data_IF_220810238121
#
_entry.id   IF_220810238121
#
_cell.length_a   1.000
_cell.length_b   1.000
_cell.length_c   1.000
_cell.angle_alpha   90.00
_cell.angle_beta   90.00
_cell.angle_gamma   90.00
#
_symmetry.space_group_name_H-M   'P 1'
#
loop_
_entity.id
_entity.type
_entity.pdbx_description
1 polymer ?
#
# COMPACT_ATOMS: atom_id res chain seq x y z
N UNK A 1 -33.72 22.10 -42.06
CA UNK A 1 -33.34 21.16 -41.51
C UNK A 1 -32.00 22.09 -40.88
N UNK A 2 -31.90 21.16 -39.42
CA UNK A 2 -31.64 21.96 -38.49
C UNK A 2 -30.34 21.15 -37.88
N UNK A 3 -29.20 20.98 -38.21
CA UNK A 3 -28.42 20.15 -37.45
C UNK A 3 -28.29 20.31 -36.13
N UNK A 4 -28.49 19.01 -35.56
CA UNK A 4 -28.30 18.72 -34.12
C UNK A 4 -26.82 18.54 -33.54
N UNK A 5 -25.93 19.64 -33.17
CA UNK A 5 -24.48 19.39 -33.00
C UNK A 5 -24.52 18.76 -31.57
N UNK A 6 -23.74 17.40 -31.27
CA UNK A 6 -23.54 16.71 -30.03
C UNK A 6 -22.64 17.23 -29.21
N UNK A 7 -22.43 17.86 -28.12
CA UNK A 7 -21.27 18.29 -27.47
C UNK A 7 -20.55 17.47 -26.49
N UNK A 8 -19.84 17.16 -26.89
CA UNK A 8 -18.89 15.89 -25.54
C UNK A 8 -18.70 16.93 -24.71
N UNK A 9 -18.79 16.83 -23.29
CA UNK A 9 -18.47 17.59 -22.42
C UNK A 9 -17.17 16.54 -21.95
N UNK A 10 -16.34 16.51 -22.09
CA UNK A 10 -14.96 15.85 -21.77
C UNK A 10 -14.58 16.57 -20.22
N UNK A 11 -14.81 16.11 -19.40
CA UNK A 11 -15.02 16.21 -17.63
C UNK A 11 -13.38 15.64 -17.48
N UNK A 12 -12.76 16.59 -18.25
CA UNK A 12 -11.22 16.67 -17.45
C UNK A 12 -11.03 16.50 -16.25
N UNK A 13 -10.91 15.87 -15.57
CA UNK A 13 -10.44 16.22 -14.01
C UNK A 13 -9.07 16.08 -13.80
N UNK A 14 -8.86 16.98 -13.87
CA UNK A 14 -7.20 17.62 -13.34
C UNK A 14 -6.90 17.26 -11.77
N UNK A 15 -6.85 15.99 -11.38
CA UNK A 15 -6.35 15.53 -10.01
C UNK A 15 -4.74 16.14 -9.63
N UNK A 16 -4.70 17.28 -8.86
CA UNK A 16 -3.61 17.79 -8.77
C UNK A 16 -2.95 16.78 -7.56
N UNK A 17 -1.94 15.97 -8.44
CA UNK A 17 -1.14 15.39 -7.44
C UNK A 17 0.54 15.81 -6.93
N UNK A 18 0.38 16.94 -6.68
CA UNK A 18 1.61 17.11 -6.47
C UNK A 18 1.50 17.36 -4.75
N UNK A 19 1.67 15.96 -4.41
CA UNK A 19 2.43 15.26 -2.65
C UNK A 19 3.23 13.58 -3.37
N UNK A 20 3.94 13.85 -3.77
CA UNK A 20 5.39 12.85 -3.69
C UNK A 20 4.93 11.37 -3.17
N UNK A 21 5.32 10.25 -4.39
CA UNK A 21 6.05 9.10 -4.56
C UNK A 21 5.53 8.50 -6.02
N UNK A 22 6.75 8.29 -6.48
CA UNK A 22 7.96 7.72 -7.45
C UNK A 22 6.44 6.65 -8.50
N UNK A 23 5.25 6.04 -7.77
CA UNK A 23 4.62 5.24 -8.16
C UNK A 23 3.24 4.72 -7.83
N UNK A 24 2.82 5.22 -8.92
CA UNK A 24 1.56 6.47 -8.84
C UNK A 24 0.86 5.66 -9.70
N UNK A 25 0.84 4.56 -10.78
CA UNK A 25 0.26 4.32 -11.94
C UNK A 25 -1.12 3.58 -11.28
N UNK A 26 -2.25 3.70 -11.60
CA UNK A 26 -3.47 3.09 -11.14
C UNK A 26 -3.34 1.47 -12.38
N UNK A 27 -3.56 0.54 -11.62
CA UNK A 27 -2.87 -0.88 -12.16
C UNK A 27 -4.76 -1.82 -12.15
N UNK A 28 -5.26 -2.72 -13.19
CA UNK A 28 -6.25 -3.69 -12.86
C UNK A 28 -5.16 -4.77 -13.04
N UNK A 29 -4.07 -4.62 -13.46
CA UNK A 29 -3.26 -6.10 -13.86
C UNK A 29 -1.85 -6.09 -13.77
N UNK A 30 -1.19 -7.03 -13.62
CA UNK A 30 0.32 -6.60 -13.26
C UNK A 30 1.11 -6.89 -14.85
N UNK A 31 0.22 -6.31 -15.90
CA UNK A 31 0.70 -5.83 -17.28
C UNK A 31 -0.05 -4.56 -17.08
N UNK A 32 -0.40 -3.92 -16.65
CA UNK A 32 -0.61 -2.47 -16.37
C UNK A 32 0.94 -1.80 -15.63
N UNK A 33 1.76 -2.28 -15.25
CA UNK A 33 3.11 -2.32 -13.89
C UNK A 33 4.12 -1.88 -15.06
N UNK A 34 4.89 -0.97 -14.48
CA UNK A 34 6.58 -0.83 -14.87
C UNK A 34 7.16 -1.98 -14.61
N UNK A 35 8.25 -2.38 -15.83
CA UNK A 35 9.15 -3.56 -14.62
C UNK A 35 9.39 -4.00 -13.69
N UNK A 36 9.40 -4.59 -13.10
CA UNK A 36 9.72 -4.77 -11.51
C UNK A 36 9.11 -4.37 -10.33
N UNK A 37 7.42 -3.75 -10.76
CA UNK A 37 6.44 -3.23 -9.81
C UNK A 37 5.50 -4.40 -9.88
N UNK A 38 4.65 -4.25 -8.88
CA UNK A 38 3.86 -5.31 -8.71
C UNK A 38 2.26 -4.63 -8.43
N UNK A 39 1.32 -5.08 -9.33
CA UNK A 39 -0.19 -4.81 -8.79
C UNK A 39 -0.24 -4.61 -7.90
N UNK A 40 -0.85 -3.91 -7.12
CA UNK A 40 -1.50 -4.37 -5.44
C UNK A 40 -2.54 -3.48 -5.03
N UNK A 41 -3.50 -3.46 -4.54
CA UNK A 41 -4.69 -2.89 -4.20
C UNK A 41 -4.75 -1.66 -5.69
N UNK A 42 -5.17 -2.16 -6.67
CA UNK A 42 -4.91 -1.43 -7.75
C UNK A 42 -3.99 -0.51 -7.74
N UNK A 43 -2.67 -0.21 -7.51
CA UNK A 43 -1.18 0.39 -7.32
C UNK A 43 -0.34 -0.19 -7.84
N UNK A 44 0.39 0.52 -8.72
CA UNK A 44 1.83 -0.66 -9.22
C UNK A 44 2.60 -0.17 -7.76
N UNK A 45 3.13 -1.30 -7.11
CA UNK A 45 3.86 -0.94 -5.85
C UNK A 45 5.25 -1.64 -5.75
N UNK A 46 6.37 -1.57 -4.91
CA UNK A 46 7.25 -2.39 -5.14
C UNK A 46 7.46 -3.47 -4.69
N UNK A 47 7.51 -4.79 -5.06
CA UNK A 47 7.47 -5.83 -4.61
C UNK A 47 8.42 -6.03 -3.48
N UNK A 48 8.12 -7.11 -2.12
CA UNK A 48 9.22 -7.30 -1.55
C UNK A 48 10.31 -8.08 -1.65
N UNK A 49 11.57 -7.12 -0.82
CA UNK A 49 13.11 -7.32 -1.47
C UNK A 49 13.12 -7.53 -3.04
N UNK A 50 12.65 -6.22 -3.50
CA UNK A 50 13.57 -5.17 -4.76
C UNK A 50 14.08 -4.59 -4.23
N UNK A 51 15.37 -4.38 -5.35
CA UNK A 51 16.58 -3.62 -5.27
C UNK A 51 15.74 -2.44 -5.04
N UNK A 52 14.90 -1.76 -5.39
CA UNK A 52 14.38 -0.78 -6.13
C UNK A 52 14.06 0.32 -4.34
N UNK A 53 14.01 1.65 -4.23
CA UNK A 53 14.40 2.51 -3.30
C UNK A 53 12.63 2.96 -2.88
N UNK A 54 12.50 2.51 -1.43
CA UNK A 54 10.95 3.29 -1.36
C UNK A 54 11.55 4.35 -0.29
N UNK A 55 10.65 5.33 -0.30
CA UNK A 55 10.50 6.60 0.67
C UNK A 55 9.72 6.77 1.51
N UNK A 56 8.77 5.96 1.41
CA UNK A 56 7.63 5.66 2.35
C UNK A 56 7.31 4.44 2.28
N UNK A 57 6.23 4.08 3.51
CA UNK A 57 6.18 2.39 3.70
C UNK A 57 4.69 2.16 2.72
N UNK A 58 4.34 3.23 2.09
CA UNK A 58 3.38 3.52 1.23
C UNK A 58 3.84 2.84 -0.71
N UNK A 59 5.03 2.71 -0.71
CA UNK A 59 5.59 2.44 -1.99
C UNK A 59 5.77 1.32 -1.94
N UNK A 60 5.77 0.24 -0.48
CA UNK A 60 5.52 -1.11 -1.29
C UNK A 60 4.60 -1.65 -1.33
N UNK A 61 4.22 -2.78 -2.00
CA UNK A 61 3.20 -3.91 -1.95
C UNK A 61 2.18 -3.93 -0.49
N UNK A 62 0.96 -4.23 -0.63
CA UNK A 62 0.32 -4.56 0.68
C UNK A 62 0.67 -5.19 1.55
N UNK A 63 0.35 -4.70 2.54
CA UNK A 63 1.15 -5.77 3.68
C UNK A 63 2.97 -6.04 3.30
N UNK A 64 3.91 -5.38 2.88
CA UNK A 64 4.98 -4.99 3.10
C UNK A 64 5.52 -3.52 3.29
N UNK A 65 6.63 -3.04 4.53
CA UNK A 65 6.95 -1.65 4.60
C UNK A 65 8.33 -1.75 4.48
N UNK A 66 8.62 -0.25 4.50
CA UNK A 66 9.93 0.41 3.97
C UNK A 66 10.47 0.51 5.13
N UNK A 67 11.98 -0.39 5.32
CA UNK A 67 12.66 -0.21 5.98
C UNK A 67 14.37 0.49 5.41
N UNK A 68 14.42 1.37 6.33
CA UNK A 68 16.04 2.25 6.73
C UNK A 68 16.87 1.66 7.41
N UNK A 69 17.65 0.86 7.01
CA UNK A 69 19.30 1.22 7.70
C UNK A 69 20.17 2.30 7.55
N UNK A 70 21.03 2.47 8.48
CA UNK A 70 21.99 3.24 8.53
C UNK A 70 22.47 3.98 7.47
N UNK A 71 22.56 5.16 6.93
CA UNK A 71 22.87 5.38 5.71
C UNK A 71 22.67 4.53 4.25
N UNK A 72 21.70 3.76 4.00
CA UNK A 72 21.27 3.41 2.74
C UNK A 72 20.02 3.55 2.40
N UNK A 73 19.17 3.46 1.48
CA UNK A 73 18.47 3.99 0.84
C UNK A 73 16.90 2.84 1.62
N UNK A 74 16.01 3.17 1.83
CA UNK A 74 15.08 2.67 2.17
C UNK A 74 14.40 0.99 1.38
N UNK A 75 14.39 0.45 1.93
CA UNK A 75 13.63 -1.03 0.90
C UNK A 75 12.89 -1.59 1.70
N UNK A 76 12.11 -1.84 0.30
CA UNK A 76 10.31 -2.96 1.12
C UNK A 76 11.33 -4.16 1.79
N UNK A 77 11.86 -4.54 2.59
CA UNK A 77 12.48 -5.06 3.63
C UNK A 77 11.61 -6.34 4.68
N UNK A 78 10.37 -5.04 5.41
CA UNK A 78 9.83 -5.95 6.43
C UNK A 78 7.99 -6.50 5.58
N UNK A 79 8.20 -8.00 5.94
CA UNK A 79 6.70 -8.58 5.56
C UNK A 79 5.99 -8.54 6.43
N UNK A 80 4.60 -8.21 6.80
CA UNK A 80 3.47 -8.46 7.21
C UNK A 80 2.37 -9.40 6.74
N UNK A 81 2.54 -9.64 5.51
CA UNK A 81 1.23 -10.79 4.68
C UNK A 81 1.08 -11.53 5.44
N UNK A 82 0.00 -12.05 5.18
CA UNK A 82 -0.25 -13.34 5.88
C UNK A 82 0.53 -14.22 5.22
N UNK A 83 0.38 -14.99 5.90
CA UNK A 83 1.46 -16.79 5.98
C UNK A 83 0.22 -17.63 4.89
N UNK A 84 0.59 -18.29 4.31
CA UNK A 84 -0.26 -19.30 3.63
C UNK A 84 -1.44 -20.00 4.67
N UNK A 85 -1.21 -20.32 6.00
CA UNK A 85 -2.26 -20.90 7.02
C UNK A 85 -2.74 -20.07 7.45
N UNK A 86 -3.15 -18.41 7.35
CA UNK A 86 -3.56 -17.61 7.58
C UNK A 86 -3.37 -17.02 8.80
N UNK A 87 -2.14 -17.79 9.51
CA UNK A 87 -1.93 -17.27 11.18
C UNK A 87 -0.45 -16.93 10.85
N UNK A 88 -0.66 -16.06 11.71
CA UNK A 88 0.16 -14.28 11.97
C UNK A 88 1.24 -15.67 12.99
N UNK A 89 2.98 -15.00 12.39
CA UNK A 89 3.51 -15.77 13.06
C UNK A 89 3.73 -14.70 14.72
N UNK A 90 2.83 -13.38 15.00
CA UNK A 90 3.36 -12.82 16.50
C UNK A 90 1.20 -13.21 16.90
N UNK A 91 1.44 -13.52 18.00
CA UNK A 91 0.77 -13.97 19.19
C UNK A 91 -0.61 -12.63 19.29
N UNK A 92 0.04 -11.21 19.09
CA UNK A 92 -0.46 -9.89 18.99
C UNK A 92 -1.19 -9.61 17.54
N UNK A 93 -1.18 -10.06 16.47
CA UNK A 93 -1.46 -10.24 15.44
C UNK A 93 -2.25 -10.90 14.67
N UNK A 94 -3.22 -10.54 14.27
CA UNK A 94 -4.03 -11.50 13.30
C UNK A 94 -4.63 -10.87 11.35
N UNK A 95 -4.32 -11.94 11.27
CA UNK A 95 -4.46 -11.36 9.20
C UNK A 95 -6.01 -11.07 9.08
N UNK A 96 -5.65 -10.00 8.30
CA UNK A 96 -7.07 -8.82 8.30
C UNK A 96 -7.40 -9.42 6.71
N UNK A 97 -8.97 -9.21 6.35
CA UNK A 97 -9.05 -8.90 5.06
C UNK A 97 -8.35 -8.90 4.06
N UNK A 98 -7.43 -7.75 4.20
CA UNK A 98 -6.03 -7.52 3.23
C UNK A 98 -4.94 -8.30 3.29
N UNK A 99 -5.51 -9.00 3.63
CA UNK A 99 -4.28 -10.56 3.82
C UNK A 99 -2.57 -9.76 4.44
N UNK A 100 -2.96 -8.74 5.48
CA UNK A 100 -2.10 -8.48 6.56
C UNK A 100 -1.70 -8.84 7.90
N UNK A 101 -1.31 -9.05 8.86
CA UNK A 101 -1.04 -9.43 9.81
C UNK A 101 -1.03 -8.13 11.21
N UNK A 102 -2.34 -7.89 11.20
CA UNK A 102 -1.86 -6.22 11.98
C UNK A 102 -2.42 -6.80 13.01
N UNK A 103 -1.46 -5.74 13.98
CA UNK A 103 -1.77 -5.89 15.64
C UNK A 103 -2.95 -5.76 15.85
N UNK A 104 -3.91 -6.40 16.73
CA UNK A 104 -5.20 -6.15 17.41
C UNK A 104 -5.22 -5.08 18.27
N UNK A 105 -6.81 -4.59 18.37
CA UNK A 105 -6.74 -3.40 19.14
C UNK A 105 -6.57 -3.96 20.70
N UNK A 106 -6.32 -2.44 20.99
CA UNK A 106 -5.13 -2.19 22.24
C UNK A 106 -3.73 -2.82 22.05
N UNK A 107 -3.67 -3.55 21.56
CA UNK A 107 -1.82 -4.19 21.42
C UNK A 107 -0.82 -2.80 21.06
N UNK A 108 0.57 -3.52 21.09
CA UNK A 108 1.76 -1.91 20.80
C UNK A 108 1.85 -2.29 19.39
N UNK A 109 1.53 -1.06 18.33
CA UNK A 109 1.79 -0.53 17.20
C UNK A 109 3.00 -1.22 17.00
N UNK A 110 3.67 -2.03 16.58
CA UNK A 110 4.76 -2.58 15.61
C UNK A 110 5.65 -1.99 14.48
N UNK A 111 4.26 -2.26 14.25
CA UNK A 111 4.03 -2.43 12.99
C UNK A 111 2.58 -2.21 12.59
N UNK A 112 1.70 -2.46 11.21
CA UNK A 112 0.36 -2.16 11.10
C UNK A 112 -0.28 -2.99 12.24
N UNK A 113 -1.48 -2.06 12.48
CA UNK A 113 -2.50 -2.63 12.84
C UNK A 113 -3.64 -2.80 12.01
N UNK A 114 -4.24 -3.84 12.97
CA UNK A 114 -5.05 -4.49 11.58
C UNK A 114 -6.43 -3.59 11.02
N UNK A 115 -7.06 -3.91 9.47
CA UNK A 115 -7.51 -3.46 9.46
C UNK A 115 -8.99 -2.56 10.07
N UNK A 116 -9.39 -1.17 9.55
CA UNK A 116 -10.14 -0.52 11.21
C UNK A 116 -8.99 0.00 12.32
N UNK A 117 -8.43 0.00 12.34
CA UNK A 117 -7.56 0.37 13.86
C UNK A 117 -6.61 1.60 13.20
N UNK A 118 -6.10 2.41 14.19
CA UNK A 118 -4.75 3.39 14.02
C UNK A 118 -3.92 2.91 15.01
N UNK A 119 -2.25 3.32 15.09
CA UNK A 119 -1.85 3.59 15.85
C UNK A 119 -2.31 4.98 16.78
N UNK A 120 -2.42 4.77 17.53
CA UNK A 120 -2.60 5.71 18.53
C UNK A 120 -2.07 6.12 19.80
N UNK A 121 -0.51 6.64 20.06
CA UNK A 121 -0.08 6.87 21.65
C UNK A 121 0.57 5.11 21.26
N UNK A 122 1.08 5.25 20.85
CA UNK A 122 1.79 3.47 20.25
C UNK A 122 1.05 2.42 20.87
N UNK A 123 -0.62 2.48 20.45
CA UNK A 123 -1.32 1.28 20.50
C UNK A 123 -2.30 1.19 19.12
N UNK A 124 -2.86 -0.06 18.77
CA UNK A 124 -3.56 0.00 17.87
C UNK A 124 -5.13 0.39 18.37
N UNK A 125 -5.81 1.80 18.24
CA UNK A 125 -6.67 1.97 18.55
C UNK A 125 -8.03 2.38 17.40
N UNK A 126 -9.26 2.19 17.84
CA UNK A 126 -10.36 2.87 16.60
C UNK A 126 -10.00 4.26 16.40
N UNK A 127 -9.95 4.40 15.04
CA UNK A 127 -9.68 6.25 15.11
C UNK A 127 -10.96 7.38 15.38
#
# INVERSE_FOLDING_TARGET
MTPFIVTFIIVVFSINVAAGGQLKDACSSQADCDAGLECSKNKCLIPYRSPMECVTGWDCVTGVSCHYEAGQPGRCLVDHRCPANGVCTKLGTECDEDGVCGYKENEVCYGPCKTGLVCVKTRCQRP
#
